data_IF_792113483657
#
_entry.id   IF_792113483657
#
_cell.length_a   1.000
_cell.length_b   1.000
_cell.length_c   1.000
_cell.angle_alpha   90.00
_cell.angle_beta   90.00
_cell.angle_gamma   90.00
#
_symmetry.space_group_name_H-M   'P 1'
#
loop_
_entity.id
_entity.type
_entity.pdbx_description
1 polymer ?
#
# COMPACT_ATOMS: atom_id res chain seq x y z
N UNK A 1 36.93 30.19 22.52
CA UNK A 1 38.00 29.35 21.86
C UNK A 1 38.99 30.12 21.16
N UNK A 2 39.92 30.81 22.25
CA UNK A 2 41.49 31.42 21.92
C UNK A 2 42.62 31.61 22.88
N UNK A 3 42.23 30.78 23.80
CA UNK A 3 43.19 30.88 25.23
C UNK A 3 43.95 29.55 25.61
N UNK A 4 43.65 28.68 25.00
CA UNK A 4 43.55 26.89 25.17
C UNK A 4 45.20 26.28 24.41
N UNK A 5 45.99 27.22 23.97
CA UNK A 5 46.94 26.61 22.73
C UNK A 5 48.63 26.68 23.73
N UNK A 6 48.69 27.03 24.68
CA UNK A 6 50.02 27.12 25.26
C UNK A 6 50.42 26.45 26.68
N UNK A 7 49.71 25.73 26.88
CA UNK A 7 49.89 24.64 28.30
C UNK A 7 50.55 23.29 28.54
N UNK A 8 51.34 22.67 28.75
CA UNK A 8 52.26 21.41 28.75
C UNK A 8 51.13 20.24 28.94
N UNK A 9 51.44 19.20 27.71
CA UNK A 9 50.42 18.12 27.45
C UNK A 9 50.63 17.16 28.75
N UNK A 10 50.24 17.44 30.31
CA UNK A 10 50.32 16.23 31.17
C UNK A 10 49.47 17.18 32.10
N UNK A 11 48.37 17.69 31.63
CA UNK A 11 47.44 18.21 33.00
C UNK A 11 46.52 17.47 33.24
N UNK A 12 46.43 16.10 32.54
CA UNK A 12 45.58 15.10 33.31
C UNK A 12 45.79 13.42 32.78
N UNK A 13 46.23 12.84 33.88
CA UNK A 13 46.68 11.62 33.10
C UNK A 13 45.54 10.60 32.19
N UNK A 14 46.04 9.93 31.34
CA UNK A 14 45.16 9.34 30.51
C UNK A 14 44.34 7.95 31.51
N UNK A 15 44.56 7.92 32.18
CA UNK A 15 43.42 7.38 33.14
C UNK A 15 42.04 8.33 33.30
N UNK A 16 42.72 9.62 33.81
CA UNK A 16 41.29 10.26 34.30
C UNK A 16 40.64 10.10 32.93
N UNK A 17 41.46 10.54 32.05
CA UNK A 17 40.44 11.04 30.26
C UNK A 17 39.97 9.63 30.18
N UNK A 18 40.13 8.73 30.44
CA UNK A 18 39.65 7.12 29.86
C UNK A 18 38.17 7.17 30.96
N UNK A 19 38.00 7.29 32.28
CA UNK A 19 37.24 7.01 33.50
C UNK A 19 36.12 8.00 33.13
N UNK A 20 36.74 9.50 32.91
CA UNK A 20 35.92 11.03 32.28
C UNK A 20 35.11 10.48 30.64
N UNK A 21 35.26 9.88 29.82
CA UNK A 21 35.07 9.38 28.75
C UNK A 21 34.13 8.52 29.49
N UNK A 22 34.09 7.08 30.25
CA UNK A 22 33.21 6.27 30.53
C UNK A 22 32.32 6.91 31.08
N UNK A 23 32.35 7.64 32.14
CA UNK A 23 31.26 8.35 32.70
C UNK A 23 30.48 9.00 32.12
N UNK A 24 30.76 10.02 30.85
CA UNK A 24 29.58 10.31 29.62
C UNK A 24 29.25 9.35 29.21
N UNK A 25 30.22 8.33 29.13
CA UNK A 25 29.17 7.36 27.73
C UNK A 25 28.15 6.85 29.02
N UNK A 26 28.46 6.36 30.14
CA UNK A 26 27.46 6.04 30.75
C UNK A 26 26.32 6.90 31.13
N UNK A 27 26.32 8.25 31.55
CA UNK A 27 25.20 9.51 31.15
C UNK A 27 24.95 9.72 30.37
N UNK A 28 25.42 9.48 28.49
CA UNK A 28 25.42 9.65 28.24
C UNK A 28 23.78 8.37 27.42
N UNK A 29 24.72 6.90 28.02
CA UNK A 29 23.61 6.02 27.63
C UNK A 29 21.61 6.31 28.84
N UNK A 30 22.63 6.47 29.61
CA UNK A 30 21.21 6.80 30.82
C UNK A 30 19.96 7.89 30.30
N UNK A 31 20.52 8.85 29.96
CA UNK A 31 19.82 10.04 28.99
C UNK A 31 19.16 9.46 28.04
N UNK A 32 19.68 8.69 27.02
CA UNK A 32 19.06 8.22 26.10
C UNK A 32 18.14 7.46 26.03
N UNK A 33 18.41 6.35 27.31
CA UNK A 33 17.40 5.61 27.69
C UNK A 33 15.93 5.97 28.22
N UNK A 34 16.45 7.08 29.12
CA UNK A 34 15.21 7.96 29.61
C UNK A 34 14.37 8.21 29.01
N UNK A 35 15.06 8.97 27.37
CA UNK A 35 14.23 9.72 26.62
C UNK A 35 13.73 8.80 26.13
N UNK A 36 14.28 7.28 25.56
CA UNK A 36 13.77 6.16 24.74
C UNK A 36 12.43 5.52 25.33
N UNK A 37 12.59 5.34 26.45
CA UNK A 37 11.45 4.98 27.44
C UNK A 37 10.57 6.48 27.79
N UNK A 38 10.41 7.33 27.64
CA UNK A 38 9.68 8.51 27.43
C UNK A 38 9.18 8.57 26.41
N UNK A 39 9.60 8.05 24.98
CA UNK A 39 9.22 8.62 23.83
C UNK A 39 8.57 7.49 23.48
N UNK A 40 8.40 5.91 23.95
CA UNK A 40 7.23 4.66 23.93
C UNK A 40 6.42 5.12 24.10
N UNK A 41 6.16 5.47 25.69
CA UNK A 41 5.16 5.29 26.60
C UNK A 41 4.63 6.76 25.76
N UNK A 42 5.02 7.60 25.38
CA UNK A 42 4.07 8.75 25.14
C UNK A 42 3.67 7.96 23.50
N UNK A 43 4.49 7.54 22.44
CA UNK A 43 3.74 6.71 21.34
C UNK A 43 2.79 5.51 21.49
N UNK A 44 2.72 4.66 22.63
CA UNK A 44 1.73 3.86 23.24
C UNK A 44 0.54 4.32 23.58
N UNK A 45 0.90 5.37 24.21
CA UNK A 45 -0.04 6.01 24.84
C UNK A 45 -1.23 7.16 23.78
N UNK A 46 -0.42 7.84 22.40
CA UNK A 46 -1.06 7.89 21.53
C UNK A 46 -2.00 6.97 20.66
N UNK A 47 -1.09 6.02 20.66
CA UNK A 47 -2.19 5.12 19.62
C UNK A 47 -3.44 4.15 20.55
N UNK A 48 -2.96 4.21 21.27
CA UNK A 48 -4.17 3.77 22.67
C UNK A 48 -5.15 4.59 22.36
N UNK A 49 -5.06 6.08 22.34
CA UNK A 49 -6.23 7.52 22.06
C UNK A 49 -6.66 7.22 21.41
N UNK A 50 -5.74 7.11 19.95
CA UNK A 50 -6.35 6.95 18.31
C UNK A 50 -7.37 5.77 18.59
N UNK A 51 -6.73 4.53 18.77
CA UNK A 51 -7.95 3.39 18.71
C UNK A 51 -9.13 4.07 19.72
N UNK A 52 -9.38 4.39 21.07
CA UNK A 52 -10.22 4.36 21.55
C UNK A 52 -11.15 6.03 20.67
N UNK A 53 -10.58 6.47 20.40
CA UNK A 53 -11.51 7.50 19.66
C UNK A 53 -12.04 7.58 18.33
N UNK A 54 -11.09 6.15 17.52
CA UNK A 54 -12.07 5.41 16.09
C UNK A 54 -12.73 4.97 16.81
N UNK A 55 -12.87 3.68 17.75
CA UNK A 55 -14.07 2.86 18.32
C UNK A 55 -15.28 3.71 18.29
N UNK A 56 -15.09 5.17 19.75
CA UNK A 56 -15.92 5.80 19.62
C UNK A 56 -16.63 6.42 18.79
N UNK A 57 -16.13 7.25 17.70
CA UNK A 57 -16.92 7.74 17.02
C UNK A 57 -17.74 6.93 15.77
N UNK A 58 -17.14 5.16 15.69
CA UNK A 58 -17.69 4.44 14.99
C UNK A 58 -19.10 4.23 16.22
N UNK A 59 -19.43 3.99 17.21
CA UNK A 59 -20.61 3.89 18.11
C UNK A 59 -21.37 5.32 18.03
N UNK A 60 -20.74 6.33 18.08
CA UNK A 60 -21.60 7.72 17.66
C UNK A 60 -22.19 7.27 16.25
N UNK A 61 -21.45 7.11 15.01
CA UNK A 61 -22.34 6.85 13.64
C UNK A 61 -23.00 5.71 13.62
N UNK A 62 -23.05 4.63 14.81
CA UNK A 62 -24.42 3.51 14.70
C UNK A 62 -25.54 4.18 15.23
N UNK A 63 -25.46 4.59 16.52
CA UNK A 63 -26.51 5.60 16.87
C UNK A 63 -27.43 6.58 16.12
N UNK A 64 -26.02 7.16 15.10
CA UNK A 64 -26.80 7.97 14.55
C UNK A 64 -27.78 7.32 13.32
N UNK A 65 -27.74 6.01 12.61
CA UNK A 65 -28.04 5.19 12.03
C UNK A 65 -29.25 4.58 12.30
N UNK A 66 -29.43 4.69 13.67
CA UNK A 66 -30.57 4.02 14.21
C UNK A 66 -31.98 4.76 14.41
N UNK A 67 -31.23 6.10 14.97
CA UNK A 67 -32.40 7.17 14.68
C UNK A 67 -32.55 7.80 13.23
N UNK A 68 -32.21 6.98 12.27
CA UNK A 68 -32.28 7.59 10.73
C UNK A 68 -33.82 6.25 10.36
N UNK A 69 -33.80 5.38 10.91
CA UNK A 69 -34.43 3.83 10.48
C UNK A 69 -36.30 3.92 11.57
N UNK A 70 -35.75 4.39 12.51
CA UNK A 70 -37.52 4.72 13.15
C UNK A 70 -38.51 5.41 12.44
N UNK A 71 -38.30 7.05 11.96
CA UNK A 71 -39.00 8.05 11.86
C UNK A 71 -39.33 8.42 9.96
N UNK A 72 -39.78 8.06 9.27
CA UNK A 72 -40.07 8.40 7.96
C UNK A 72 -40.74 9.33 8.38
N UNK A 73 -40.09 10.68 8.43
CA UNK A 73 -40.43 12.21 8.16
C UNK A 73 -39.10 12.90 8.01
N UNK A 74 -39.14 13.94 7.48
CA UNK A 74 -38.24 15.15 6.72
C UNK A 74 -37.58 15.87 8.24
N UNK A 75 -36.68 15.67 8.54
CA UNK A 75 -35.95 16.69 9.69
C UNK A 75 -34.50 17.08 9.21
N UNK A 76 -34.43 18.50 8.87
CA UNK A 76 -33.11 18.35 8.45
C UNK A 76 -33.30 18.82 10.35
N UNK A 77 -31.84 17.91 10.68
CA UNK A 77 -31.65 18.46 12.38
C UNK A 77 -29.85 18.79 12.11
N UNK A 78 -29.52 19.97 11.93
CA UNK A 78 -28.11 20.25 12.62
C UNK A 78 -28.48 20.09 14.32
N UNK A 79 -27.49 18.97 14.45
CA UNK A 79 -27.30 18.97 15.80
C UNK A 79 -25.81 18.90 15.92
N UNK A 80 -25.80 20.17 17.33
CA UNK A 80 -24.36 21.03 17.79
C UNK A 80 -23.84 19.81 17.97
N UNK A 81 -22.52 19.27 17.85
CA UNK A 81 -21.44 18.72 18.93
C UNK A 81 -21.24 19.60 19.88
N UNK A 82 -20.62 19.36 21.05
CA UNK A 82 -20.34 20.39 22.24
C UNK A 82 -18.59 20.95 22.04
N UNK A 83 -18.75 21.89 22.08
CA UNK A 83 -17.24 22.83 21.36
C UNK A 83 -15.99 22.68 22.01
N UNK A 84 -16.02 21.51 23.23
CA UNK A 84 -14.82 21.59 23.73
C UNK A 84 -13.64 20.57 23.51
N UNK A 85 -13.65 19.48 22.06
CA UNK A 85 -12.68 19.24 22.01
C UNK A 85 -11.97 19.88 20.32
N UNK A 86 -10.79 19.46 20.79
CA UNK A 86 -9.98 20.48 19.77
C UNK A 86 -10.19 20.03 18.50
N UNK A 87 -10.80 18.73 18.36
CA UNK A 87 -11.05 18.21 16.81
C UNK A 87 -12.26 17.92 16.81
N UNK A 88 -12.96 18.75 15.82
CA UNK A 88 -14.29 18.71 15.52
C UNK A 88 -14.44 18.10 13.92
N UNK A 89 -14.43 16.47 13.93
CA UNK A 89 -14.66 16.09 13.35
C UNK A 89 -16.17 15.86 12.85
N UNK A 90 -16.24 15.93 11.68
CA UNK A 90 -17.48 15.48 10.97
C UNK A 90 -18.06 15.03 9.60
N UNK A 91 -18.15 13.59 9.76
CA UNK A 91 -18.66 12.84 8.46
C UNK A 91 -19.11 13.63 7.67
N UNK A 92 -18.97 13.93 6.54
CA UNK A 92 -19.45 14.34 4.89
C UNK A 92 -20.63 13.61 4.82
N UNK A 93 -22.08 14.12 5.45
CA UNK A 93 -23.09 13.32 4.68
C UNK A 93 -22.74 13.55 2.93
N UNK A 94 -22.68 12.29 2.08
CA UNK A 94 -22.81 12.25 0.76
C UNK A 94 -24.01 13.01 -0.14
N UNK A 95 -23.98 14.33 0.52
CA UNK A 95 -24.07 15.68 -0.33
C UNK A 95 -23.55 15.74 -1.80
N UNK A 96 -23.95 16.01 -2.98
CA UNK A 96 -23.84 15.90 -4.21
C UNK A 96 -22.95 16.96 -4.94
N UNK A 97 -22.19 17.29 -3.87
CA UNK A 97 -20.85 18.24 -4.32
C UNK A 97 -20.11 17.51 -5.64
N UNK A 98 -20.17 17.98 -6.61
CA UNK A 98 -19.49 18.24 -7.65
C UNK A 98 -18.31 16.84 -7.38
N UNK A 99 -18.23 15.81 -7.33
CA UNK A 99 -17.14 15.30 -7.99
C UNK A 99 -17.36 14.82 -9.28
N UNK A 100 -16.34 15.26 -9.80
CA UNK A 100 -15.94 14.57 -11.49
C UNK A 100 -16.55 13.00 -11.19
N UNK A 101 -17.38 13.03 -12.33
CA UNK A 101 -18.00 11.58 -12.13
C UNK A 101 -16.80 10.38 -12.21
N UNK A 102 -16.59 10.17 -11.20
CA UNK A 102 -15.13 8.59 -11.49
C UNK A 102 -16.41 8.11 -12.14
N UNK A 103 -15.17 7.24 -13.30
CA UNK A 103 -15.83 6.39 -14.11
C UNK A 103 -15.50 4.97 -13.45
N UNK A 104 -16.76 4.53 -12.91
CA UNK A 104 -16.59 3.10 -12.21
C UNK A 104 -17.52 2.09 -12.95
N UNK A 105 -17.15 0.33 -13.18
CA UNK A 105 -18.29 -0.42 -13.09
C UNK A 105 -17.62 -1.49 -12.20
N UNK A 106 -19.15 -2.11 -11.78
CA UNK A 106 -18.62 -3.81 -10.71
C UNK A 106 -19.05 -4.32 -10.94
N UNK A 107 -18.41 -5.86 -10.88
CA UNK A 107 -19.20 -7.29 -11.23
C UNK A 107 -18.74 -8.16 -10.29
N UNK A 108 -20.25 -9.10 -10.24
CA UNK A 108 -19.63 -10.08 -8.95
C UNK A 108 -19.67 -11.22 -9.88
N UNK A 109 -18.57 -12.06 -10.03
CA UNK A 109 -17.84 -12.74 -10.19
C UNK A 109 -18.03 -14.57 -9.42
N UNK A 110 -17.97 -15.42 -9.67
CA UNK A 110 -17.91 -17.09 -8.91
C UNK A 110 -16.93 -17.39 -10.23
N UNK A 111 -16.49 -17.88 -9.41
CA UNK A 111 -14.61 -18.67 -9.61
C UNK A 111 -14.81 -20.09 -8.93
N UNK A 112 -14.54 -20.82 -9.77
CA UNK A 112 -14.60 -22.52 -9.39
C UNK A 112 -15.18 -23.56 -9.81
N UNK A 113 -14.61 -25.02 -10.30
CA UNK A 113 -14.99 -25.76 -11.10
C UNK A 113 -16.14 -26.86 -9.67
N UNK A 114 -15.82 -26.67 -8.19
CA UNK A 114 -16.56 -27.72 -7.16
C UNK A 114 -17.05 -26.91 -6.12
N UNK A 115 -16.30 -25.58 -5.67
CA UNK A 115 -15.63 -25.20 -4.88
C UNK A 115 -16.34 -23.50 -5.28
N UNK A 116 -17.51 -22.74 -5.78
CA UNK A 116 -17.36 -21.48 -5.98
C UNK A 116 -17.18 -20.29 -5.26
N UNK A 117 -15.53 -20.05 -4.98
CA UNK A 117 -15.64 -18.51 -4.22
C UNK A 117 -16.12 -17.20 -5.13
N UNK A 118 -17.00 -16.36 -4.56
CA UNK A 118 -17.00 -15.13 -5.12
C UNK A 118 -16.27 -13.97 -4.48
N UNK A 119 -16.07 -13.36 -5.79
CA UNK A 119 -15.29 -12.20 -5.85
C UNK A 119 -16.03 -10.97 -6.61
N UNK A 120 -16.08 -10.06 -5.93
CA UNK A 120 -16.37 -8.72 -6.29
C UNK A 120 -15.49 -7.82 -7.76
N UNK A 121 -15.51 -7.99 -8.14
CA UNK A 121 -14.22 -6.80 -9.35
C UNK A 121 -14.77 -5.60 -9.04
N UNK A 122 -14.10 -4.62 -9.10
CA UNK A 122 -14.45 -3.21 -9.28
C UNK A 122 -13.69 -2.41 -10.50
N UNK A 123 -14.21 -2.07 -11.51
CA UNK A 123 -13.23 -1.01 -12.69
C UNK A 123 -13.31 -0.28 -12.53
N UNK A 124 -12.24 0.84 -12.11
CA UNK A 124 -12.38 2.14 -11.72
C UNK A 124 -11.26 3.09 -13.18
N UNK A 125 -11.58 4.37 -13.23
CA UNK A 125 -10.38 5.11 -14.10
C UNK A 125 -10.42 6.35 -12.93
N UNK A 126 -9.14 6.22 -12.02
CA UNK A 126 -8.65 7.37 -11.48
C UNK A 126 -7.17 7.15 -11.66
N UNK A 127 -6.80 7.98 -10.74
CA UNK A 127 -5.48 8.51 -10.12
C UNK A 127 -4.88 7.02 -8.73
N UNK A 128 -3.66 6.51 -9.04
CA UNK A 128 -3.47 5.15 -8.03
C UNK A 128 -3.68 6.00 -6.53
N UNK A 129 -2.68 6.92 -6.72
CA UNK A 129 -2.80 8.25 -5.47
C UNK A 129 -3.98 8.67 -4.79
N UNK A 130 -5.45 8.81 -5.24
CA UNK A 130 -5.71 9.07 -4.82
C UNK A 130 -7.03 8.18 -3.55
N UNK A 131 -6.60 7.00 -3.67
CA UNK A 131 -6.65 5.97 -2.49
C UNK A 131 -5.65 5.80 -1.15
N UNK A 132 -4.68 7.08 -1.61
CA UNK A 132 -3.68 7.12 -0.41
C UNK A 132 -3.96 8.45 -0.16
N UNK A 133 -4.24 9.49 -0.82
CA UNK A 133 -4.48 10.97 -0.23
C UNK A 133 -5.99 11.23 0.42
N UNK A 134 -5.89 11.99 1.51
CA UNK A 134 -6.87 12.36 2.84
C UNK A 134 -7.64 13.42 2.12
N UNK A 135 -9.24 12.95 1.67
CA UNK A 135 -9.74 13.95 1.26
C UNK A 135 -10.32 14.91 2.17
N UNK A 136 -10.12 16.28 2.47
CA UNK A 136 -10.68 16.96 3.43
C UNK A 136 -11.33 18.00 2.84
N UNK A 137 -12.85 18.15 3.12
CA UNK A 137 -13.63 19.23 2.56
C UNK A 137 -13.85 19.93 4.19
N UNK A 138 -13.49 21.30 3.46
CA UNK A 138 -13.77 22.67 4.94
C UNK A 138 -15.47 23.23 4.32
N UNK A 139 -15.76 22.46 5.41
CA UNK A 139 -17.36 23.68 5.44
C UNK A 139 -17.45 24.17 6.49
N UNK A 140 -17.80 25.53 6.47
CA UNK A 140 -18.29 26.04 8.04
C UNK A 140 -17.23 26.31 8.83
N UNK A 141 -16.00 26.21 8.57
CA UNK A 141 -15.00 26.02 9.37
C UNK A 141 -15.01 24.78 10.28
N UNK A 142 -15.80 23.37 9.47
CA UNK A 142 -15.51 22.51 10.19
C UNK A 142 -14.58 21.30 8.94
N UNK A 143 -13.97 20.77 9.27
CA UNK A 143 -13.08 19.61 8.64
C UNK A 143 -13.82 18.60 8.40
N UNK A 144 -14.45 18.01 7.01
CA UNK A 144 -15.39 16.66 7.22
C UNK A 144 -14.35 16.17 6.57
N UNK A 145 -14.37 14.91 7.36
CA UNK A 145 -13.43 13.53 6.56
C UNK A 145 -15.17 12.78 5.82
N UNK A 146 -14.31 11.91 5.01
CA UNK A 146 -14.77 11.55 3.58
C UNK A 146 -15.09 9.79 4.88
N UNK A 147 -16.79 9.63 4.34
CA UNK A 147 -17.24 8.27 5.25
C UNK A 147 -16.29 7.20 5.09
N UNK A 148 -15.50 6.76 4.12
CA UNK A 148 -14.60 5.76 3.23
C UNK A 148 -13.58 6.08 4.49
N UNK A 149 -12.83 6.83 4.91
CA UNK A 149 -11.65 6.50 5.87
C UNK A 149 -12.38 6.64 7.24
N UNK A 150 -13.24 6.99 7.68
CA UNK A 150 -13.78 6.25 8.96
C UNK A 150 -14.12 4.57 8.71
N UNK A 151 -14.78 3.94 7.52
CA UNK A 151 -14.65 2.72 7.39
C UNK A 151 -13.11 2.05 7.23
N UNK A 152 -12.31 2.97 6.67
CA UNK A 152 -11.02 2.28 7.08
C UNK A 152 -10.34 2.34 8.03
N UNK A 153 -10.48 3.50 8.97
CA UNK A 153 -10.19 3.12 10.34
C UNK A 153 -10.41 2.35 10.99
N UNK A 154 -11.82 1.58 10.99
CA UNK A 154 -12.35 0.82 11.60
C UNK A 154 -11.74 -0.34 10.94
N UNK A 155 -11.40 -0.73 10.02
CA UNK A 155 -10.70 -1.85 9.40
C UNK A 155 -9.74 -1.90 9.85
N UNK A 156 -8.97 -1.56 10.28
CA UNK A 156 -7.21 -1.57 10.87
C UNK A 156 -7.55 -2.29 12.09
N UNK A 157 -8.83 -1.94 12.69
CA UNK A 157 -9.03 -3.26 13.77
C UNK A 157 -9.49 -4.31 13.52
N UNK A 158 -9.59 -4.76 12.49
CA UNK A 158 -10.82 -5.49 12.19
C UNK A 158 -10.06 -6.73 11.12
N UNK A 159 -10.94 -7.85 10.62
CA UNK A 159 -10.76 -8.71 9.37
C UNK A 159 -10.49 -8.07 8.33
N UNK A 160 -10.63 -6.77 7.79
CA UNK A 160 -11.19 -6.43 6.47
C UNK A 160 -10.16 -5.74 6.03
N UNK A 161 -8.81 -5.90 6.10
CA UNK A 161 -7.83 -4.88 5.60
C UNK A 161 -7.95 -4.31 4.32
N UNK A 162 -6.98 -3.40 3.73
CA UNK A 162 -7.23 -2.53 2.81
C UNK A 162 -6.00 -2.84 2.01
N UNK A 163 -5.17 -3.46 0.62
CA UNK A 163 -4.05 -3.53 0.20
C UNK A 163 -3.95 -3.04 -1.25
N UNK A 164 -3.11 -1.81 -1.54
CA UNK A 164 -2.80 -1.76 -2.81
C UNK A 164 -1.74 -1.78 -3.45
N UNK A 165 -1.73 -1.55 -4.50
CA UNK A 165 -0.25 -2.59 -5.42
C UNK A 165 -0.02 -1.10 -6.17
N UNK A 166 1.35 -0.45 -5.78
CA UNK A 166 1.99 0.57 -6.53
C UNK A 166 3.39 0.16 -7.04
N UNK A 167 3.50 0.54 -8.46
CA UNK A 167 4.62 -0.32 -8.99
C UNK A 167 5.53 0.96 -9.08
N UNK A 168 7.01 0.31 -8.89
CA UNK A 168 8.06 1.05 -8.10
C UNK A 168 9.09 0.79 -9.12
N UNK A 169 10.50 1.33 -9.27
CA UNK A 169 11.73 1.24 -9.84
C UNK A 169 12.37 0.16 -8.83
N UNK A 170 13.32 -0.68 -9.78
CA UNK A 170 14.44 -1.66 -8.92
C UNK A 170 14.91 -1.29 -7.52
N UNK A 171 15.29 0.45 -7.77
CA UNK A 171 15.32 1.26 -6.27
C UNK A 171 14.75 0.97 -5.33
N UNK A 172 15.05 0.85 -4.49
CA UNK A 172 14.40 1.23 -3.10
C UNK A 172 14.32 2.67 -2.57
N UNK A 173 15.93 3.22 -2.54
CA UNK A 173 15.44 5.26 -2.45
C UNK A 173 14.85 6.07 -2.98
N UNK A 174 14.20 6.61 -2.27
CA UNK A 174 13.51 7.73 -2.81
C UNK A 174 14.44 8.55 -4.34
N UNK A 175 13.92 8.88 -5.34
CA UNK A 175 14.18 9.48 -6.33
C UNK A 175 13.42 10.42 -6.50
N UNK A 176 14.47 11.98 -6.83
CA UNK A 176 13.18 13.18 -7.19
C UNK A 176 12.70 12.47 -8.30
N UNK A 177 11.21 12.82 -8.58
CA UNK A 177 10.21 12.92 -9.56
C UNK A 177 9.80 11.20 -9.36
N UNK A 178 9.79 10.57 -9.08
CA UNK A 178 9.91 8.93 -9.28
C UNK A 178 8.12 9.34 -8.20
N UNK A 179 7.36 8.16 -8.35
CA UNK A 179 5.90 7.90 -7.81
C UNK A 179 6.26 7.67 -6.32
N UNK A 180 7.24 7.38 -5.74
CA UNK A 180 7.55 6.27 -4.12
C UNK A 180 7.76 8.14 -3.72
N UNK A 181 8.69 9.19 -4.33
CA UNK A 181 8.82 10.56 -3.67
C UNK A 181 7.03 11.15 -3.55
N UNK A 182 6.18 10.92 -4.62
CA UNK A 182 4.78 11.27 -4.30
C UNK A 182 4.20 10.45 -3.17
N UNK A 183 4.61 9.22 -3.45
CA UNK A 183 3.58 8.79 -2.25
C UNK A 183 4.30 9.13 -1.02
N UNK A 184 5.52 9.36 -0.56
CA UNK A 184 6.23 9.52 0.50
C UNK A 184 5.45 11.01 1.13
N UNK A 185 5.50 11.65 -0.05
CA UNK A 185 4.87 13.36 0.21
C UNK A 185 3.24 12.76 0.91
N UNK A 186 2.58 12.14 0.21
CA UNK A 186 1.17 11.87 0.78
C UNK A 186 1.29 11.50 2.27
N UNK A 187 2.16 10.27 2.40
CA UNK A 187 2.68 9.93 3.83
C UNK A 187 2.88 10.64 5.00
N UNK A 188 3.90 12.07 4.72
CA UNK A 188 3.83 12.64 5.40
C UNK A 188 3.24 13.68 5.63
N UNK A 189 1.75 13.72 4.96
CA UNK A 189 0.63 14.93 5.23
C UNK A 189 -0.28 14.62 6.60
N UNK A 190 0.24 13.62 7.45
CA UNK A 190 -0.54 13.19 8.60
C UNK A 190 0.15 12.02 9.06
N UNK A 191 0.45 12.35 10.94
CA UNK A 191 0.58 11.66 11.49
C UNK A 191 0.41 9.95 11.34
N UNK A 192 1.12 9.08 11.29
CA UNK A 192 0.90 7.45 11.45
C UNK A 192 1.25 7.46 13.00
N UNK A 193 0.25 7.06 13.85
CA UNK A 193 0.62 6.58 14.98
C UNK A 193 0.60 5.25 15.63
N UNK A 194 0.40 4.39 14.26
CA UNK A 194 0.71 2.73 14.37
C UNK A 194 1.72 2.30 13.93
N UNK A 195 2.33 2.72 12.92
CA UNK A 195 3.90 1.94 12.36
C UNK A 195 4.37 3.61 12.58
N UNK A 196 5.32 2.89 11.80
CA UNK A 196 6.76 3.95 11.86
C UNK A 196 6.70 4.53 10.28
N UNK A 197 7.45 5.71 10.44
CA UNK A 197 7.18 6.77 9.44
C UNK A 197 7.67 6.16 7.85
N UNK A 198 7.33 6.19 6.89
CA UNK A 198 7.86 5.49 5.57
C UNK A 198 8.69 5.57 4.97
N UNK A 199 10.19 6.04 5.62
CA UNK A 199 11.38 6.51 5.24
C UNK A 199 12.08 5.17 6.66
N UNK A 200 11.39 5.32 7.57
CA UNK A 200 11.95 4.54 8.57
C UNK A 200 11.58 2.68 8.30
N UNK A 201 10.41 2.85 7.43
CA UNK A 201 10.29 1.23 7.09
C UNK A 201 11.11 1.50 5.28
N UNK A 202 11.28 2.02 4.70
CA UNK A 202 12.00 1.75 3.49
C UNK A 202 13.87 1.60 4.33
N UNK A 203 14.36 2.40 5.39
CA UNK A 203 15.79 1.34 5.57
C UNK A 203 14.86 0.22 6.51
N UNK A 204 14.58 0.03 6.57
CA UNK A 204 14.28 -1.59 7.42
C UNK A 204 14.09 -2.50 5.64
N UNK A 205 13.90 -2.35 5.36
CA UNK A 205 13.37 -2.83 3.65
C UNK A 205 14.33 -3.33 2.67
N UNK A 206 15.54 -1.74 3.22
CA UNK A 206 16.48 -1.87 2.24
C UNK A 206 17.64 -3.06 3.41
N UNK A 207 17.89 -3.40 4.38
CA UNK A 207 18.67 -3.85 5.59
C UNK A 207 18.14 -5.60 5.14
N UNK A 208 16.51 -5.53 5.10
CA UNK A 208 16.16 -6.86 4.76
C UNK A 208 16.85 -7.09 3.25
N UNK A 209 16.64 -6.48 2.22
CA UNK A 209 17.32 -6.34 0.97
C UNK A 209 18.62 -7.09 0.89
N UNK A 210 19.62 -6.65 1.51
CA UNK A 210 20.70 -6.49 1.71
C UNK A 210 21.06 -8.30 2.24
N UNK A 211 20.09 -8.55 3.02
CA UNK A 211 20.12 -10.20 3.76
C UNK A 211 19.73 -11.06 2.35
N UNK A 212 18.72 -10.42 2.30
CA UNK A 212 17.86 -11.44 0.50
C UNK A 212 18.87 -11.61 -0.25
N UNK A 213 20.04 -10.52 -0.59
CA UNK A 213 20.43 -10.85 -1.77
C UNK A 213 21.83 -11.25 -1.64
N UNK A 214 22.16 -11.42 -0.50
CA UNK A 214 23.22 -12.84 0.18
C UNK A 214 23.37 -13.86 0.31
N UNK A 215 21.73 -14.39 0.18
CA UNK A 215 21.16 -15.63 0.80
C UNK A 215 20.82 -15.95 -0.96
N UNK A 216 20.61 -15.27 -1.73
CA UNK A 216 20.55 -15.58 -3.34
C UNK A 216 21.91 -15.71 -3.76
N UNK A 217 22.73 -15.25 -3.63
CA UNK A 217 23.90 -15.34 -4.01
C UNK A 217 24.61 -16.83 -3.84
N UNK A 218 24.74 -16.53 -2.19
CA UNK A 218 25.16 -18.02 -1.67
C UNK A 218 24.48 -19.26 -2.04
N UNK A 219 23.21 -19.37 -2.60
CA UNK A 219 22.36 -20.43 -3.45
C UNK A 219 22.60 -20.75 -4.72
N UNK A 220 23.41 -19.45 -5.29
CA UNK A 220 23.82 -19.26 -6.49
C UNK A 220 25.39 -20.28 -6.72
N UNK A 221 26.08 -19.43 -5.62
CA UNK A 221 27.64 -19.89 -5.24
C UNK A 221 27.56 -21.71 -5.02
N UNK A 222 26.40 -22.02 -4.63
CA UNK A 222 26.71 -23.78 -4.07
C UNK A 222 25.90 -24.52 -5.34
N UNK A 223 25.33 -24.14 -6.78
CA UNK A 223 25.38 -25.02 -7.44
C UNK A 223 26.23 -24.60 -8.71
N UNK A 224 26.49 -24.09 -8.71
CA UNK A 224 27.64 -23.88 -10.08
C UNK A 224 29.44 -24.62 -9.54
N UNK A 225 29.50 -25.10 -8.70
CA UNK A 225 30.79 -25.86 -8.61
C UNK A 225 31.75 -26.77 -9.40
N UNK A 226 31.16 -26.90 -10.82
CA UNK A 226 31.35 -27.18 -11.82
C UNK A 226 31.94 -26.53 -12.94
N UNK A 227 31.80 -25.20 -12.68
CA UNK A 227 32.47 -23.89 -14.09
C UNK A 227 33.63 -23.06 -13.56
N UNK A 228 34.63 -23.59 -13.70
CA UNK A 228 35.73 -22.99 -13.51
C UNK A 228 35.92 -21.80 -14.91
N UNK A 229 35.45 -20.46 -14.08
CA UNK A 229 35.15 -19.42 -15.48
C UNK A 229 35.02 -18.71 -14.20
N UNK A 230 36.31 -18.03 -13.79
CA UNK A 230 36.01 -16.92 -12.49
C UNK A 230 35.59 -15.57 -13.52
N UNK A 231 34.63 -15.45 -13.57
CA UNK A 231 34.01 -13.91 -13.79
C UNK A 231 34.01 -13.59 -12.66
N UNK A 232 34.96 -12.90 -12.25
CA UNK A 232 35.02 -11.72 -11.00
C UNK A 232 33.89 -10.68 -11.67
N UNK A 233 32.61 -10.95 -11.69
CA UNK A 233 31.54 -9.89 -11.45
C UNK A 233 32.11 -8.42 -10.24
N UNK A 234 32.60 -7.83 -10.43
CA UNK A 234 32.84 -6.28 -9.99
C UNK A 234 31.72 -5.86 -9.71
N UNK A 235 30.54 -6.45 -9.32
CA UNK A 235 29.32 -5.89 -9.11
C UNK A 235 29.20 -4.85 -8.25
N UNK A 236 29.13 -3.40 -8.56
CA UNK A 236 28.94 -2.28 -7.60
C UNK A 236 28.26 -2.73 -6.69
N UNK A 237 28.79 -1.65 -5.47
CA UNK A 237 27.79 -1.78 -3.98
C UNK A 237 26.41 -1.57 -4.03
N UNK A 238 26.39 -1.10 -5.58
CA UNK A 238 24.77 -0.44 -5.95
C UNK A 238 24.08 -1.80 -6.20
N UNK A 239 24.83 -2.94 -6.86
CA UNK A 239 24.16 -3.86 -7.63
C UNK A 239 23.07 -4.32 -6.41
N UNK A 240 24.08 -4.54 -4.91
CA UNK A 240 23.60 -5.39 -4.12
C UNK A 240 22.38 -4.69 -3.08
N UNK A 241 22.18 -3.56 -3.91
CA UNK A 241 20.91 -2.72 -3.12
C UNK A 241 19.46 -2.42 -3.96
N UNK A 242 19.88 -3.36 -5.19
CA UNK A 242 18.48 -3.45 -6.03
C UNK A 242 17.70 -4.67 -5.87
N UNK A 243 16.12 -4.38 -6.12
CA UNK A 243 15.10 -5.57 -6.23
C UNK A 243 15.25 -5.98 -7.82
N UNK A 244 14.87 -7.17 -8.08
CA UNK A 244 14.65 -7.99 -8.94
C UNK A 244 13.32 -7.69 -9.16
N UNK A 245 13.23 -7.50 -11.25
CA UNK A 245 11.74 -7.42 -11.50
C UNK A 245 10.73 -8.36 -11.18
N UNK A 246 9.89 -7.78 -10.77
CA UNK A 246 8.65 -9.01 -10.12
C UNK A 246 8.87 -9.10 -8.63
N UNK A 247 9.40 -8.95 -7.52
CA UNK A 247 10.11 -8.56 -6.60
C UNK A 247 9.06 -7.79 -6.08
N UNK A 248 8.29 -7.67 -4.88
CA UNK A 248 7.67 -6.55 -3.66
C UNK A 248 7.79 -6.76 -2.42
N UNK A 249 8.13 -5.26 -2.25
CA UNK A 249 8.07 -5.05 -0.41
C UNK A 249 6.60 -4.20 -0.03
N UNK A 250 6.86 -4.19 1.42
CA UNK A 250 5.44 -3.87 1.95
C UNK A 250 5.91 -2.61 2.84
N UNK A 251 4.94 -1.84 3.27
CA UNK A 251 4.52 -0.58 3.67
C UNK A 251 3.34 -0.82 4.19
N UNK A 252 3.08 -0.67 5.95
CA UNK A 252 2.14 -0.53 6.11
C UNK A 252 1.75 1.13 7.36
N UNK A 253 0.46 1.15 6.75
CA UNK A 253 -0.58 2.38 7.02
C UNK A 253 -1.32 3.02 7.68
N UNK A 254 -1.44 3.89 8.54
CA UNK A 254 -2.78 3.71 9.62
C UNK A 254 -3.56 5.55 8.76
N UNK A 255 -2.77 6.05 8.64
CA UNK A 255 -2.53 7.19 8.11
C UNK A 255 -3.33 7.51 6.34
N UNK A 256 -3.05 6.93 5.62
CA UNK A 256 -3.40 6.84 4.38
C UNK A 256 -5.57 6.74 4.05
N UNK A 257 -5.71 6.98 3.21
CA UNK A 257 -7.39 7.62 2.88
C UNK A 257 -8.03 6.26 2.87
N UNK A 258 -7.64 5.03 1.90
CA UNK A 258 -8.60 3.98 1.76
C UNK A 258 -7.77 2.68 2.19
N UNK A 259 -6.43 2.45 2.32
CA UNK A 259 -5.09 1.87 1.98
C UNK A 259 -4.61 1.73 3.57
N UNK A 260 -4.12 0.31 4.08
CA UNK A 260 -3.63 0.07 5.00
C UNK A 260 -2.03 -0.53 5.04
N UNK A 261 -2.22 -1.18 3.55
CA UNK A 261 -1.02 -2.18 3.26
C UNK A 261 -0.85 -2.01 1.69
N UNK A 262 0.52 -0.97 1.73
CA UNK A 262 1.08 -0.64 -0.11
C UNK A 262 1.83 -2.21 -0.14
N UNK A 263 1.64 -2.04 -1.33
CA UNK A 263 2.33 -3.33 -2.08
C UNK A 263 3.54 -2.82 -2.79
N UNK A 264 4.79 -2.38 -2.88
CA UNK A 264 5.45 -1.95 -3.58
C UNK A 264 5.98 -2.99 -4.66
N UNK A 265 5.62 -2.94 -5.82
CA UNK A 265 5.75 -4.17 -6.95
C UNK A 265 6.69 -3.27 -7.95
N UNK A 266 8.20 -4.22 -7.82
CA UNK A 266 9.29 -3.24 -8.33
C UNK A 266 8.85 -3.99 -10.24
N UNK A 267 8.76 -3.13 -11.21
CA UNK A 267 8.38 -3.06 -12.32
C UNK A 267 10.04 -2.48 -13.33
N UNK A 268 10.05 -2.55 -14.59
CA UNK A 268 11.14 -2.36 -15.19
C UNK A 268 9.83 -1.02 -16.41
N UNK A 269 9.57 0.37 -15.85
CA UNK A 269 8.00 0.93 -16.31
C UNK A 269 8.60 1.44 -18.06
N UNK A 270 9.67 1.67 -17.85
CA UNK A 270 10.42 1.82 -19.37
C UNK A 270 10.01 0.54 -20.34
N UNK A 271 10.77 -0.68 -19.96
CA UNK A 271 10.58 -2.09 -20.75
C UNK A 271 8.58 -2.13 -21.06
N UNK A 272 7.89 -1.95 -19.70
CA UNK A 272 6.46 -2.40 -19.44
C UNK A 272 5.82 -1.07 -20.86
N UNK A 273 6.51 -0.44 -20.92
CA UNK A 273 5.60 0.64 -21.71
C UNK A 273 6.01 0.16 -23.40
N UNK A 274 7.27 0.00 -23.69
CA UNK A 274 7.83 -0.12 -25.31
C UNK A 274 7.51 -1.71 -25.77
N UNK A 275 7.42 -2.49 -24.74
CA UNK A 275 6.73 -3.94 -25.04
C UNK A 275 5.79 -3.97 -25.03
N UNK A 276 5.12 -3.93 -26.96
CA UNK A 276 4.20 -4.63 -26.99
C UNK A 276 3.99 -6.28 -26.31
N UNK A 277 4.68 -6.80 -26.43
CA UNK A 277 4.54 -8.54 -25.92
C UNK A 277 4.92 -8.76 -24.56
N UNK A 278 3.65 -8.43 -23.94
CA UNK A 278 4.48 -8.92 -22.29
C UNK A 278 3.48 -10.48 -22.35
N UNK A 279 3.78 -11.65 -21.83
CA UNK A 279 3.60 -13.05 -22.16
C UNK A 279 3.06 -13.44 -20.05
N UNK A 280 1.95 -14.30 -19.94
CA UNK A 280 1.73 -15.04 -18.56
C UNK A 280 2.95 -15.32 -17.81
N UNK A 281 4.05 -14.85 -18.43
CA UNK A 281 5.36 -15.55 -17.53
C UNK A 281 6.30 -14.07 -17.78
N UNK A 282 5.90 -12.98 -17.61
CA UNK A 282 6.47 -11.95 -17.09
C UNK A 282 6.74 -11.80 -15.69
N UNK A 283 7.15 -11.19 -15.30
CA UNK A 283 7.88 -11.47 -13.51
C UNK A 283 6.85 -10.55 -12.84
N UNK A 284 6.40 -9.37 -13.55
CA UNK A 284 5.59 -8.32 -12.89
C UNK A 284 4.17 -8.78 -12.34
N UNK A 285 3.91 -9.98 -13.40
CA UNK A 285 2.39 -10.96 -12.95
C UNK A 285 2.33 -11.90 -11.85
N UNK A 286 3.87 -12.70 -12.00
CA UNK A 286 4.56 -13.27 -10.97
C UNK A 286 4.33 -13.03 -9.60
N UNK A 287 4.66 -11.25 -9.56
CA UNK A 287 4.80 -10.92 -8.33
C UNK A 287 3.21 -10.39 -7.77
N UNK A 288 1.69 -10.20 -8.87
CA UNK A 288 1.01 -9.54 -8.46
C UNK A 288 -0.01 -11.07 -7.59
N UNK A 289 0.64 -12.42 -8.48
CA UNK A 289 0.24 -13.80 -8.22
C UNK A 289 0.76 -13.48 -6.70
N UNK A 290 2.19 -13.64 -6.66
CA UNK A 290 2.86 -13.66 -5.43
C UNK A 290 2.27 -13.09 -3.95
N UNK A 291 1.91 -11.21 -4.34
CA UNK A 291 0.96 -10.11 -3.83
C UNK A 291 -0.59 -11.39 -3.28
N UNK A 292 -1.00 -11.41 -4.00
CA UNK A 292 -2.13 -12.05 -4.15
C UNK A 292 -2.48 -13.30 -2.73
N UNK A 293 -1.41 -14.25 -2.85
CA UNK A 293 -1.26 -15.13 -2.18
C UNK A 293 -1.06 -14.79 -1.14
N UNK A 294 -0.07 -13.11 -0.63
CA UNK A 294 -0.01 -12.65 0.35
C UNK A 294 -1.42 -12.08 1.05
N UNK A 295 -2.10 -11.66 0.09
CA UNK A 295 -3.42 -11.28 0.81
C UNK A 295 -4.44 -12.36 1.42
N UNK A 296 -4.34 -13.30 0.66
CA UNK A 296 -4.97 -14.48 1.42
C UNK A 296 -4.80 -14.91 2.57
N UNK A 297 -2.99 -15.17 2.67
CA UNK A 297 -2.64 -15.72 3.74
C UNK A 297 -3.01 -14.19 4.72
N UNK A 298 -2.69 -13.40 4.79
CA UNK A 298 -3.00 -12.20 6.01
C UNK A 298 -4.36 -11.25 5.94
N UNK A 299 -5.55 -12.34 5.40
CA UNK A 299 -6.72 -11.71 5.46
C UNK A 299 -7.27 -10.60 5.01
N UNK A 300 -6.24 -10.41 3.94
CA UNK A 300 -7.23 -8.71 3.37
C UNK A 300 -7.74 -8.94 2.54
N UNK A 301 -9.09 -8.27 2.53
CA UNK A 301 -10.36 -8.81 1.69
C UNK A 301 -10.46 -7.59 0.53
N UNK A 302 -9.85 -6.51 0.84
CA UNK A 302 -10.12 -5.65 -0.65
C UNK A 302 -8.65 -5.31 -1.04
N UNK A 303 -7.78 -5.82 -2.42
CA UNK A 303 -6.81 -5.32 -3.12
C UNK A 303 -7.33 -4.17 -4.43
N UNK A 304 -6.59 -3.11 -4.17
CA UNK A 304 -6.43 -2.47 -5.82
C UNK A 304 -5.12 -2.33 -6.23
N UNK A 305 -5.20 -2.71 -7.64
CA UNK A 305 -4.03 -2.54 -8.44
C UNK A 305 -4.39 -2.13 -10.10
N UNK A 306 -2.92 -2.07 -10.72
CA UNK A 306 -3.12 -1.33 -11.53
C UNK A 306 -3.23 -1.89 -12.68
N UNK A 307 -4.34 -1.63 -13.44
CA UNK A 307 -4.91 -3.33 -14.70
C UNK A 307 -3.89 -3.45 -16.02
N UNK A 308 -3.29 -1.94 -16.03
CA UNK A 308 -2.10 -1.53 -17.23
C UNK A 308 -0.94 -2.32 -17.24
N UNK A 309 -0.43 -1.99 -15.68
CA UNK A 309 0.79 -2.53 -15.08
C UNK A 309 1.32 -0.80 -15.13
N UNK A 310 0.80 -0.20 -15.49
CA UNK A 310 1.28 1.45 -15.50
C UNK A 310 0.17 2.50 -14.99
N UNK A 311 1.02 3.55 -14.22
CA UNK A 311 -0.23 4.11 -13.35
C UNK A 311 -0.18 5.80 -14.10
N UNK A 312 -0.12 5.56 -15.88
CA UNK A 312 0.03 6.86 -16.29
C UNK A 312 -0.28 6.28 -18.07
N UNK A 313 -0.96 6.82 -18.70
CA UNK A 313 -0.72 6.65 -19.81
C UNK A 313 0.31 7.55 -21.02
N UNK A 314 0.90 6.79 -21.27
CA UNK A 314 1.65 7.80 -22.92
C UNK A 314 1.09 7.38 -24.30
N UNK A 315 1.90 8.64 -25.00
CA UNK A 315 1.37 7.70 -26.34
C UNK A 315 1.62 6.70 -27.42
N UNK A 316 2.59 5.84 -26.27
CA UNK A 316 3.27 4.81 -27.55
C UNK A 316 1.94 3.45 -26.88
N UNK A 317 1.09 4.13 -26.16
CA UNK A 317 -0.16 2.83 -25.27
C UNK A 317 -1.40 3.41 -26.35
N UNK A 318 -1.37 2.71 -27.42
CA UNK A 318 -2.56 2.16 -28.72
C UNK A 318 -3.75 1.94 -28.14
N UNK A 319 -4.96 1.83 -28.45
CA UNK A 319 -6.22 1.21 -28.24
C UNK A 319 -5.66 -0.70 -28.19
N UNK A 320 -5.16 -0.68 -29.16
CA UNK A 320 -4.71 -2.70 -29.15
C UNK A 320 -3.59 -2.65 -28.01
N UNK A 321 -2.75 -1.88 -28.04
CA UNK A 321 -1.88 -2.12 -26.60
C UNK A 321 -2.61 -2.38 -25.39
N UNK A 322 -3.55 -1.13 -25.11
CA UNK A 322 -4.57 -1.76 -24.08
C UNK A 322 -5.14 -2.86 -24.07
N UNK A 323 -5.98 -2.68 -25.14
CA UNK A 323 -6.86 -4.51 -24.88
C UNK A 323 -6.43 -5.14 -24.68
N UNK A 324 -5.03 -5.78 -25.63
CA UNK A 324 -3.98 -6.96 -24.86
C UNK A 324 -3.61 -7.23 -23.95
N UNK A 325 -2.86 -5.87 -23.45
CA UNK A 325 -2.46 -5.65 -21.90
C UNK A 325 -4.00 -6.13 -21.24
N UNK A 326 -5.15 -5.49 -21.18
CA UNK A 326 -6.25 -5.94 -20.16
C UNK A 326 -6.38 -6.97 -20.52
N UNK A 327 -6.77 -7.81 -21.80
CA UNK A 327 -7.30 -9.25 -21.54
C UNK A 327 -6.08 -10.10 -21.44
N UNK A 328 -4.87 -10.06 -21.47
CA UNK A 328 -3.48 -10.67 -20.41
C UNK A 328 -3.49 -10.50 -19.16
N UNK A 329 -3.66 -9.32 -18.48
CA UNK A 329 -3.93 -9.22 -16.99
C UNK A 329 -4.98 -10.20 -16.26
N UNK A 330 -6.45 -9.67 -16.84
CA UNK A 330 -7.48 -10.40 -16.71
C UNK A 330 -7.34 -11.55 -16.54
N UNK A 331 -6.45 -12.46 -17.66
CA UNK A 331 -6.85 -14.00 -17.81
C UNK A 331 -5.78 -14.27 -16.61
N UNK A 332 -4.80 -13.81 -16.10
CA UNK A 332 -3.77 -14.41 -15.31
C UNK A 332 -4.61 -14.23 -13.73
N UNK A 333 -4.91 -12.72 -13.71
CA UNK A 333 -5.65 -12.65 -12.18
C UNK A 333 -6.74 -13.73 -12.31
N UNK A 334 -7.57 -13.76 -13.11
CA UNK A 334 -8.56 -15.15 -13.17
C UNK A 334 -7.93 -16.24 -12.81
N UNK A 335 -6.96 -16.85 -13.22
CA UNK A 335 -6.03 -18.08 -12.73
C UNK A 335 -5.45 -17.72 -11.38
N UNK A 336 -5.09 -16.46 -10.93
CA UNK A 336 -4.41 -16.32 -9.80
C UNK A 336 -5.76 -16.75 -8.62
N UNK A 337 -6.89 -16.11 -9.23
CA UNK A 337 -7.80 -16.20 -8.76
C UNK A 337 -8.58 -17.60 -7.76
N UNK A 338 -8.68 -18.59 -9.12
CA UNK A 338 -8.73 -19.84 -8.90
C UNK A 338 -8.12 -20.98 -7.81
N UNK A 339 -6.63 -20.50 -8.28
CA UNK A 339 -5.28 -20.67 -7.66
C UNK A 339 -5.97 -20.77 -6.14
N UNK A 340 -5.69 -19.72 -5.76
CA UNK A 340 -6.29 -19.04 -4.34
C UNK A 340 -7.59 -19.52 -3.22
N UNK A 341 -8.43 -20.06 -4.17
CA UNK A 341 -10.07 -20.99 -3.86
C UNK A 341 -9.39 -21.98 -3.17
N UNK A 342 -8.72 -22.53 -3.87
CA UNK A 342 -7.91 -23.62 -3.68
C UNK A 342 -7.00 -24.27 -2.34
N UNK A 343 -7.07 -22.32 -1.51
CA UNK A 343 -6.39 -22.44 -0.68
C UNK A 343 -7.60 -22.34 1.08
N UNK A 344 -8.63 -22.96 0.41
CA UNK A 344 -9.58 -23.29 1.86
C UNK A 344 -10.00 -21.76 2.31
N UNK A 345 -9.33 -20.59 2.21
CA UNK A 345 -9.93 -19.06 2.71
C UNK A 345 -11.19 -18.71 2.08
N UNK A 346 -12.20 -19.31 1.83
CA UNK A 346 -13.44 -19.31 1.24
C UNK A 346 -13.96 -17.81 1.58
N UNK A 347 -12.86 -16.55 2.23
CA UNK A 347 -13.44 -15.06 2.28
C UNK A 347 -13.65 -14.37 0.87
N UNK A 348 -14.72 -13.27 0.62
CA UNK A 348 -15.28 -13.16 -0.32
C UNK A 348 -14.21 -11.78 -0.25
N UNK A 349 -13.58 -11.70 -1.81
CA UNK A 349 -12.36 -10.98 -1.67
C UNK A 349 -13.13 -9.55 -2.89
N UNK A 350 -12.87 -8.15 -3.26
CA UNK A 350 -12.53 -7.23 -3.22
C UNK A 350 -11.45 -7.26 -4.43
N UNK A 351 -11.65 -7.17 -5.44
CA UNK A 351 -10.49 -6.62 -6.61
C UNK A 351 -10.55 -5.47 -7.35
N UNK A 352 -10.10 -4.31 -6.86
CA UNK A 352 -10.02 -2.89 -7.68
C UNK A 352 -9.27 -2.67 -8.82
N UNK A 353 -9.71 -2.69 -10.00
CA UNK A 353 -9.04 -2.83 -10.67
C UNK A 353 -8.76 -1.38 -11.85
N UNK A 354 -7.71 -0.49 -11.42
CA UNK A 354 -7.43 0.83 -11.53
C UNK A 354 -6.41 0.98 -12.88
N UNK A 355 -7.12 1.86 -13.90
CA UNK A 355 -6.88 2.36 -14.87
C UNK A 355 -6.36 3.89 -14.99
N UNK A 356 -5.89 4.22 -15.43
CA UNK A 356 -5.18 5.76 -15.32
C UNK A 356 -6.30 6.76 -15.69
N UNK A 357 -6.40 7.73 -14.83
CA UNK A 357 -7.21 9.28 -15.16
C UNK A 357 -6.77 9.63 -16.56
N UNK A 358 -6.16 9.47 -17.33
CA UNK A 358 -6.18 10.14 -18.36
C UNK A 358 -6.47 9.19 -19.74
N UNK A 359 -6.90 7.68 -19.57
CA UNK A 359 -7.69 6.82 -20.39
C UNK A 359 -9.17 7.35 -20.86
N UNK A 360 -9.30 7.37 -22.19
CA UNK A 360 -10.28 8.25 -22.96
C UNK A 360 -11.72 7.01 -22.09
N UNK A 361 -13.01 7.91 -22.30
CA UNK A 361 -14.04 7.18 -22.20
C UNK A 361 -14.40 6.02 -23.07
N UNK A 362 -14.39 6.51 -24.21
CA UNK A 362 -14.80 4.89 -25.36
C UNK A 362 -13.97 3.51 -24.38
N UNK A 363 -12.79 3.73 -24.26
CA UNK A 363 -11.76 2.47 -24.62
C UNK A 363 -11.99 2.32 -22.59
N UNK A 364 -12.58 2.94 -21.51
CA UNK A 364 -13.21 2.58 -20.39
C UNK A 364 -14.03 1.49 -20.68
N UNK A 365 -14.99 1.76 -21.37
CA UNK A 365 -16.50 0.94 -22.26
C UNK A 365 -16.01 -0.07 -22.42
N UNK A 366 -14.97 -0.10 -23.49
CA UNK A 366 -14.44 -1.08 -23.75
C UNK A 366 -13.89 -2.76 -23.22
N UNK A 367 -12.79 -1.88 -22.17
CA UNK A 367 -12.50 -2.94 -20.84
C UNK A 367 -13.72 -3.07 -20.18
N UNK A 368 -14.56 -2.21 -19.56
CA UNK A 368 -15.27 -2.77 -18.76
C UNK A 368 -16.35 -3.92 -19.57
N UNK A 369 -16.97 -4.46 -20.81
CA UNK A 369 -17.09 -5.24 -21.51
C UNK A 369 -16.69 -6.64 -21.78
N UNK A 370 -14.83 -6.73 -21.63
CA UNK A 370 -14.37 -7.35 -21.39
C UNK A 370 -14.20 -8.40 -19.89
N UNK A 371 -14.55 -7.70 -19.12
CA UNK A 371 -14.30 -8.23 -17.61
C UNK A 371 -15.39 -9.07 -17.50
N UNK A 372 -16.70 -9.18 -17.72
CA UNK A 372 -17.29 -10.30 -17.85
C UNK A 372 -17.37 -11.37 -19.05
N UNK A 373 -16.71 -10.99 -20.17
CA UNK A 373 -16.21 -12.04 -20.73
C UNK A 373 -15.19 -12.92 -20.78
N UNK A 374 -14.28 -12.26 -19.72
CA UNK A 374 -13.12 -12.65 -19.16
C UNK A 374 -13.25 -13.62 -18.11
N UNK A 375 -14.34 -12.92 -17.25
CA UNK A 375 -14.98 -13.86 -15.88
C UNK A 375 -15.76 -15.20 -15.68
N UNK A 376 -16.67 -15.09 -17.27
CA UNK A 376 -17.62 -16.12 -17.45
C UNK A 376 -17.32 -17.40 -17.57
N UNK A 377 -17.73 -18.68 -16.30
CA UNK A 377 -17.78 -19.66 -16.78
C UNK A 377 -17.87 -20.79 -18.11
N UNK A 378 -17.41 -21.30 -18.63
CA UNK A 378 -18.29 -22.33 -19.68
C UNK A 378 -19.10 -22.59 -19.45
N UNK A 379 -20.17 -22.84 -20.09
CA UNK A 379 -21.49 -23.49 -19.96
C UNK A 379 -21.05 -24.97 -20.14
N UNK A 380 -20.93 -25.67 -19.05
CA UNK A 380 -21.02 -27.29 -19.20
C UNK A 380 -22.63 -27.77 -20.16
N UNK A 381 -21.95 -27.86 -20.99
CA UNK A 381 -23.37 -28.82 -21.85
C UNK A 381 -23.18 -30.44 -20.68
N UNK A 382 -24.00 -30.44 -20.10
CA UNK A 382 -24.89 -32.02 -19.48
C UNK A 382 -25.40 -32.38 -20.77
N UNK A 383 -24.17 -33.41 -21.22
CA UNK A 383 -25.30 -34.30 -22.13
C UNK A 383 -26.55 -35.21 -21.02
N UNK A 384 -27.43 -34.91 -21.28
CA UNK A 384 -28.78 -35.90 -20.85
C UNK A 384 -28.58 -37.54 -21.73
N UNK A 385 -27.85 -38.55 -21.05
CA UNK A 385 -27.97 -39.77 -21.68
C UNK A 385 -29.23 -40.66 -21.46
#
# INVERSE_FOLDING_TARGET
>A
MHEIINEPTNKYPDVFVRNLAQKHMEDKQSVEGRWNSSITSAKDHQKQQFKERVMRLYEESLVSNSLQTSNGNKINTRHSIPLSSPLSVIIAVPDAVSHERRLETSYTVQLGAQLKSMYNLRLIRCDMLDYCRLKTTKKDNKILFEPQRLQTLMSLYSSSLCGLVLLVPKRTRLTTGDIKEEFASVCERSTDFHFPSFEHQLSSIEDCLQQANQVRSNASASLDSNSVTSKQSDGSLEDQNLCSVGDFYVSRHSNLSEVHIVYHLVVNDSALRSSSEITSRHASLFGLRNILKECCKHDITTLTLPLLLTHDMTEEMTIPWVMKRTELVLKCLKGFMMEMGTWGTNRCSTIQLVVPKNLLDQTFFQLADLVPTIFREPRTVTLQF
#
